data_IF_178290223243
#
_entry.id   IF_178290223243
#
_cell.length_a   1.000
_cell.length_b   1.000
_cell.length_c   1.000
_cell.angle_alpha   90.00
_cell.angle_beta   90.00
_cell.angle_gamma   90.00
#
_symmetry.space_group_name_H-M   'P 1'
#
loop_
_entity.id
_entity.type
_entity.pdbx_description
1 polymer ?
#
# COMPACT_ATOMS: atom_id res chain seq x y z
N UNK A 1 10.68 19.22 -28.17
CA UNK A 1 11.74 18.47 -28.43
C UNK A 1 11.25 16.81 -28.39
N UNK A 2 10.65 16.04 -27.64
CA UNK A 2 10.73 14.60 -27.83
C UNK A 2 9.30 14.06 -28.74
N UNK A 3 8.73 15.02 -29.08
CA UNK A 3 7.76 15.09 -30.24
C UNK A 3 7.73 15.31 -31.64
N UNK A 4 9.28 16.10 -31.38
CA UNK A 4 9.74 16.32 -33.04
C UNK A 4 10.26 15.06 -33.18
N UNK A 5 10.86 14.38 -32.73
CA UNK A 5 10.96 13.00 -33.36
C UNK A 5 10.26 11.91 -34.16
N UNK A 6 8.72 12.58 -33.60
CA UNK A 6 7.72 11.85 -34.72
C UNK A 6 7.20 12.28 -35.84
N UNK A 7 7.06 14.09 -35.59
CA UNK A 7 6.33 14.69 -36.34
C UNK A 7 7.28 14.14 -37.86
N UNK A 8 8.36 14.07 -38.36
CA UNK A 8 8.77 13.67 -39.70
C UNK A 8 8.09 12.37 -40.17
N UNK A 9 7.51 11.57 -39.54
CA UNK A 9 7.37 10.15 -39.84
C UNK A 9 5.79 10.56 -39.69
N UNK A 10 5.27 11.43 -39.43
CA UNK A 10 3.72 11.53 -39.64
C UNK A 10 3.48 12.11 -41.09
N UNK A 11 4.10 12.06 -41.80
CA UNK A 11 4.08 12.98 -43.23
C UNK A 11 3.02 12.14 -44.52
N UNK A 12 3.16 10.76 -43.99
CA UNK A 12 2.77 9.84 -44.95
C UNK A 12 1.69 9.23 -44.80
N UNK A 13 0.64 8.63 -45.08
CA UNK A 13 -0.78 8.14 -44.99
C UNK A 13 -0.35 6.70 -44.07
N UNK A 14 0.90 5.86 -44.85
CA UNK A 14 0.82 4.63 -44.72
C UNK A 14 1.81 4.31 -43.18
N UNK A 15 2.52 5.68 -43.42
CA UNK A 15 3.37 5.52 -42.04
C UNK A 15 3.06 5.88 -40.70
N UNK A 16 1.67 7.47 -40.31
CA UNK A 16 1.30 7.60 -39.85
C UNK A 16 0.47 6.27 -38.78
N UNK A 17 -0.27 5.42 -39.03
CA UNK A 17 -0.81 4.74 -37.72
C UNK A 17 0.71 3.82 -37.10
N UNK A 18 1.87 3.28 -38.13
CA UNK A 18 2.52 2.76 -37.56
C UNK A 18 3.26 3.77 -36.46
N UNK A 19 3.61 5.27 -36.86
CA UNK A 19 4.35 6.09 -36.02
C UNK A 19 3.53 6.33 -34.62
N UNK A 20 2.04 6.62 -35.01
CA UNK A 20 1.05 6.55 -34.09
C UNK A 20 0.96 5.54 -32.48
N UNK A 21 1.68 4.19 -33.41
CA UNK A 21 1.88 2.99 -32.36
C UNK A 21 2.82 3.22 -31.64
N UNK A 22 4.10 3.63 -32.22
CA UNK A 22 5.33 3.81 -31.72
C UNK A 22 5.67 5.35 -30.79
N UNK A 23 4.81 5.58 -31.01
CA UNK A 23 4.55 7.16 -29.92
C UNK A 23 3.85 7.09 -29.03
N UNK A 24 3.04 6.03 -29.23
CA UNK A 24 1.88 5.68 -28.03
C UNK A 24 2.50 4.50 -27.00
N UNK A 25 3.52 3.63 -27.29
CA UNK A 25 4.27 2.86 -26.66
C UNK A 25 5.29 3.09 -26.19
N UNK A 26 5.67 4.64 -26.59
CA UNK A 26 7.12 5.50 -26.10
C UNK A 26 6.84 6.01 -24.84
N UNK A 27 5.58 6.64 -24.82
CA UNK A 27 4.83 7.44 -24.28
C UNK A 27 4.73 6.44 -22.78
N UNK A 28 3.58 5.21 -22.62
CA UNK A 28 3.55 4.45 -21.87
C UNK A 28 4.70 3.73 -21.27
N UNK A 29 5.76 2.93 -21.98
CA UNK A 29 6.66 2.72 -21.87
C UNK A 29 7.41 3.58 -20.53
N UNK A 30 7.47 4.96 -19.97
CA UNK A 30 7.92 6.10 -19.28
C UNK A 30 7.26 5.84 -18.06
N UNK A 31 8.63 5.87 -17.07
CA UNK A 31 8.17 5.95 -15.38
C UNK A 31 6.83 6.61 -14.89
N UNK A 32 7.11 8.25 -15.59
CA UNK A 32 6.68 8.57 -15.45
C UNK A 32 4.82 8.59 -15.62
N UNK A 33 4.60 7.70 -16.64
CA UNK A 33 3.28 6.88 -16.94
C UNK A 33 2.65 6.34 -15.42
N UNK A 34 3.48 5.65 -14.46
CA UNK A 34 2.80 5.04 -13.44
C UNK A 34 3.07 6.40 -12.48
N UNK A 35 3.46 6.92 -12.39
CA UNK A 35 3.63 8.19 -11.60
C UNK A 35 2.67 9.12 -11.57
N UNK A 36 2.10 9.24 -12.75
CA UNK A 36 0.98 10.16 -12.87
C UNK A 36 -0.44 9.34 -12.75
N UNK A 37 -0.48 8.35 -13.49
CA UNK A 37 -1.58 7.50 -12.70
C UNK A 37 -1.83 7.03 -11.40
N UNK A 38 -0.94 6.78 -10.83
CA UNK A 38 -0.46 6.33 -8.99
C UNK A 38 -1.44 7.42 -8.11
N UNK A 39 -1.18 8.70 -8.85
CA UNK A 39 -2.08 9.74 -7.54
C UNK A 39 -3.72 9.53 -8.20
N UNK A 40 -3.96 9.17 -8.83
CA UNK A 40 -5.44 8.87 -9.09
C UNK A 40 -6.01 8.17 -8.52
N UNK A 41 -5.01 6.60 -8.37
CA UNK A 41 -5.56 5.62 -7.55
C UNK A 41 -5.48 6.32 -6.03
N UNK A 42 -4.21 6.31 -5.91
CA UNK A 42 -3.70 7.01 -4.32
C UNK A 42 -4.81 8.55 -3.87
N UNK A 43 -5.30 8.76 -4.42
CA UNK A 43 -6.17 9.83 -4.07
C UNK A 43 -7.26 8.51 -3.68
N UNK A 44 -7.93 7.88 -4.33
CA UNK A 44 -8.61 6.91 -4.11
C UNK A 44 -8.90 6.22 -3.15
N UNK A 45 -7.42 5.34 -2.57
CA UNK A 45 -7.10 4.59 -1.97
C UNK A 45 -6.64 5.72 -0.43
N UNK A 46 -7.27 6.60 -0.51
CA UNK A 46 -6.93 7.73 0.86
C UNK A 46 -5.34 8.19 1.01
N UNK A 47 -4.25 7.64 0.73
CA UNK A 47 -2.67 7.85 0.57
C UNK A 47 -2.85 9.07 1.40
N UNK A 48 -1.47 8.58 2.33
CA UNK A 48 -1.28 10.04 3.38
C UNK A 48 -0.15 9.63 3.74
N UNK A 49 0.89 10.68 3.67
CA UNK A 49 2.73 10.41 4.29
C UNK A 49 1.95 10.78 6.11
N UNK A 50 0.73 11.01 6.57
CA UNK A 50 0.22 11.45 7.88
C UNK A 50 -0.56 10.10 8.30
N UNK A 51 -0.61 10.23 10.13
CA UNK A 51 -1.63 9.26 10.39
C UNK A 51 -3.13 10.41 10.62
N UNK A 52 -3.02 11.33 9.77
CA UNK A 52 -4.39 12.10 10.40
C UNK A 52 -5.01 12.77 11.74
N UNK A 53 -6.24 13.15 11.81
CA UNK A 53 -6.62 13.16 13.25
C UNK A 53 -5.74 14.70 13.75
N UNK A 54 -6.36 15.23 15.06
CA UNK A 54 -5.59 16.38 15.36
C UNK A 54 -3.87 16.57 15.56
N UNK A 55 -3.18 15.19 16.05
CA UNK A 55 -1.66 15.53 16.20
C UNK A 55 -0.90 15.07 14.83
N UNK A 56 -1.90 14.47 13.72
CA UNK A 56 -1.31 14.05 12.67
C UNK A 56 0.47 13.85 12.27
N UNK A 57 0.59 12.86 13.20
CA UNK A 57 1.88 12.17 13.27
C UNK A 57 2.38 11.47 11.92
N UNK A 58 3.80 12.13 11.56
CA UNK A 58 4.52 11.27 10.10
C UNK A 58 3.76 9.82 9.93
N UNK A 59 4.01 9.10 9.28
CA UNK A 59 3.52 8.01 9.01
C UNK A 59 4.62 7.37 7.84
N UNK A 60 5.03 5.99 8.01
CA UNK A 60 5.96 5.46 6.93
C UNK A 60 5.02 4.47 5.92
N UNK A 61 4.89 4.60 5.23
CA UNK A 61 3.96 4.00 4.59
C UNK A 61 3.82 4.01 3.04
N UNK A 62 4.78 4.87 2.90
CA UNK A 62 5.45 4.73 1.29
C UNK A 62 6.10 3.82 0.37
N UNK A 63 5.89 2.19 0.85
CA UNK A 63 6.31 1.43 0.12
C UNK A 63 4.65 1.13 -0.82
N UNK A 64 3.80 1.33 -0.27
CA UNK A 64 2.34 1.11 -0.66
C UNK A 64 2.44 1.96 -2.43
N UNK A 65 2.86 3.24 -2.01
CA UNK A 65 2.76 4.14 -3.06
C UNK A 65 3.58 4.01 -3.79
N UNK A 66 4.70 3.34 -3.86
CA UNK A 66 6.04 2.59 -4.53
C UNK A 66 5.34 1.49 -5.60
N UNK A 67 4.86 0.73 -4.64
CA UNK A 67 4.25 -0.69 -5.22
C UNK A 67 3.18 0.24 -6.03
N UNK A 68 2.18 0.76 -5.75
CA UNK A 68 1.29 0.98 -7.09
C UNK A 68 1.61 1.53 -8.49
N UNK A 69 2.83 2.73 -8.00
CA UNK A 69 3.22 3.02 -9.32
C UNK A 69 3.91 1.95 -10.17
N UNK A 70 4.93 0.95 -9.59
CA UNK A 70 5.60 -0.13 -10.53
C UNK A 70 4.33 -1.30 -10.82
N UNK A 71 3.42 -1.07 -10.34
CA UNK A 71 2.41 -2.11 -10.91
C UNK A 71 1.65 -1.19 -12.06
N UNK A 72 1.31 -0.25 -12.22
CA UNK A 72 1.14 0.04 -12.83
C UNK A 72 1.89 0.86 -14.60
N UNK A 73 3.46 0.99 -14.00
CA UNK A 73 4.64 0.81 -14.93
C UNK A 73 4.50 -0.77 -15.60
N UNK A 74 4.01 -1.65 -14.78
CA UNK A 74 4.14 -3.14 -15.61
C UNK A 74 2.67 -3.34 -15.87
N UNK A 75 1.58 -2.42 -16.20
CA UNK A 75 0.57 -2.67 -16.12
C UNK A 75 0.43 -4.37 -16.19
N UNK A 76 0.04 -3.94 -14.72
CA UNK A 76 -0.59 -5.35 -14.14
C UNK A 76 -2.09 -5.44 -14.51
N UNK A 77 -2.44 -6.43 -14.55
CA UNK A 77 -3.80 -7.18 -14.64
C UNK A 77 -4.47 -6.98 -13.48
N UNK A 78 -5.94 -5.77 -14.00
CA UNK A 78 -6.73 -5.27 -12.87
C UNK A 78 -7.38 -6.53 -11.98
N UNK A 79 -7.37 -7.57 -12.32
CA UNK A 79 -7.96 -8.53 -11.42
C UNK A 79 -6.68 -8.89 -10.51
N UNK A 80 -5.55 -8.95 -10.81
CA UNK A 80 -4.28 -9.14 -10.23
C UNK A 80 -4.35 -7.99 -8.95
N UNK A 81 -4.23 -6.84 -9.63
CA UNK A 81 -4.00 -5.52 -8.61
C UNK A 81 -4.85 -5.28 -7.59
N UNK A 82 -6.70 -5.97 -7.63
CA UNK A 82 -7.80 -6.01 -7.35
C UNK A 82 -7.03 -7.12 -5.59
N UNK A 83 -6.65 -8.17 -6.12
CA UNK A 83 -6.54 -8.90 -5.30
C UNK A 83 -5.26 -9.06 -4.51
N UNK A 84 -4.36 -8.38 -5.07
CA UNK A 84 -3.17 -8.13 -3.89
C UNK A 84 -3.24 -7.15 -3.03
N UNK A 85 -4.25 -5.74 -3.17
CA UNK A 85 -4.79 -4.85 -2.49
C UNK A 85 -5.42 -5.21 -1.37
N UNK A 86 -6.39 -6.27 -1.92
CA UNK A 86 -7.80 -6.90 -0.83
C UNK A 86 -7.42 -7.95 0.22
N UNK A 87 -6.45 -9.08 -0.55
CA UNK A 87 -6.18 -10.07 0.29
C UNK A 87 -4.48 -10.96 -0.04
N UNK A 88 -3.47 -9.94 -0.73
CA UNK A 88 -2.49 -10.01 -1.17
C UNK A 88 -1.54 -11.24 -0.02
N UNK A 89 -2.11 -10.68 1.16
CA UNK A 89 -1.38 -11.16 2.87
C UNK A 89 -2.27 -12.88 2.87
N UNK A 90 -3.26 -13.19 2.03
CA UNK A 90 -4.06 -14.54 1.84
C UNK A 90 -3.43 -15.36 0.75
N UNK A 91 -2.43 -15.27 0.18
CA UNK A 91 -1.79 -15.31 -1.45
C UNK A 91 -1.47 -16.80 -0.58
N UNK A 92 -1.23 -17.85 -1.15
CA UNK A 92 0.40 -19.29 -1.11
C UNK A 92 1.40 -18.37 -1.08
N UNK A 93 1.83 -18.27 0.47
CA UNK A 93 3.35 -17.63 0.39
C UNK A 93 3.47 -15.83 -0.20
N UNK A 94 2.73 -15.06 0.42
CA UNK A 94 2.43 -13.99 -0.05
C UNK A 94 4.36 -13.66 -0.27
N UNK A 95 4.72 -12.65 -1.18
CA UNK A 95 5.68 -11.83 -1.59
C UNK A 95 5.66 -10.75 -0.99
N UNK A 96 6.92 -10.22 -0.79
CA UNK A 96 6.37 -8.96 0.02
C UNK A 96 6.05 -7.81 -0.31
N UNK A 97 5.98 -7.93 -2.11
CA UNK A 97 5.04 -6.78 -2.57
C UNK A 97 3.74 -7.00 -2.43
N UNK A 98 3.00 -8.13 -2.72
CA UNK A 98 2.06 -8.69 -2.21
C UNK A 98 1.49 -8.05 -0.65
N UNK A 99 2.13 -8.12 0.38
CA UNK A 99 2.00 -8.14 1.80
C UNK A 99 2.10 -6.34 1.74
N UNK A 100 2.90 -5.84 1.38
CA UNK A 100 3.05 -4.24 0.58
C UNK A 100 1.35 -3.71 -0.02
N UNK A 101 0.71 -4.09 -0.95
CA UNK A 101 0.08 -4.30 -1.18
C UNK A 101 -1.50 -3.83 -0.66
N UNK A 102 -1.21 -4.95 0.63
CA UNK A 102 -2.60 -4.72 1.66
C UNK A 102 -2.66 -3.64 2.57
N UNK A 103 -1.31 -2.84 2.68
CA UNK A 103 -1.55 -1.37 2.80
C UNK A 103 -2.70 -0.19 2.28
N UNK A 104 -3.28 -0.80 1.26
CA UNK A 104 -4.52 -0.02 0.91
C UNK A 104 -5.79 -0.33 2.26
N UNK A 105 -5.78 -0.89 2.93
CA UNK A 105 -6.83 -1.06 4.53
C UNK A 105 -5.68 -0.07 4.95
N UNK A 106 -4.42 0.09 5.39
CA UNK A 106 -3.71 0.86 6.23
C UNK A 106 -3.69 2.23 5.87
N UNK A 107 -4.32 2.52 4.97
CA UNK A 107 -4.93 4.51 5.09
C UNK A 107 -5.76 5.01 5.63
N UNK A 108 -6.37 4.17 6.51
CA UNK A 108 -7.15 4.84 7.46
C UNK A 108 -6.32 5.89 8.35
N UNK A 109 -7.26 6.49 9.06
CA UNK A 109 -6.93 7.65 10.27
C UNK A 109 -6.24 7.00 11.37
N UNK A 110 -5.02 6.70 11.93
CA UNK A 110 -4.72 6.30 13.38
C UNK A 110 -5.00 7.65 14.37
N UNK A 111 -5.29 7.01 15.46
CA UNK A 111 -5.41 8.28 16.99
C UNK A 111 -4.30 7.92 17.23
N UNK A 112 -3.43 9.35 17.63
CA UNK A 112 -2.68 9.18 18.40
C UNK A 112 -2.37 9.62 19.60
N UNK A 113 -3.79 10.07 20.45
CA UNK A 113 -4.18 10.98 21.40
C UNK A 113 -4.28 10.40 22.18
N UNK A 114 -3.80 11.00 23.63
CA UNK A 114 -4.21 10.29 25.06
C UNK A 114 -5.25 9.98 25.58
N UNK A 115 -5.73 9.24 26.14
CA UNK A 115 -7.21 9.79 26.53
C UNK A 115 -8.51 9.30 25.74
N UNK A 116 -7.86 8.31 24.86
CA UNK A 116 -8.98 8.04 23.54
C UNK A 116 -9.56 6.34 24.15
N UNK A 117 -10.32 5.76 23.35
CA UNK A 117 -10.58 4.55 23.23
C UNK A 117 -10.40 3.59 22.14
N UNK A 118 -8.93 3.33 22.17
CA UNK A 118 -8.73 2.55 21.37
C UNK A 118 -9.22 1.13 20.10
N UNK A 119 -10.26 0.66 20.78
CA UNK A 119 -11.38 -0.50 20.41
C UNK A 119 -12.46 0.99 19.26
N UNK A 120 -12.99 2.38 20.29
CA UNK A 120 -13.85 3.12 19.14
C UNK A 120 -12.94 3.44 17.91
N UNK A 121 -11.52 4.05 18.04
CA UNK A 121 -11.03 3.88 16.97
C UNK A 121 -10.48 3.01 15.89
N UNK A 122 -10.64 1.54 16.39
CA UNK A 122 -10.51 0.87 15.87
C UNK A 122 -11.88 0.34 14.59
N UNK A 123 -12.41 0.54 15.69
CA UNK A 123 -14.01 0.28 14.89
C UNK A 123 -14.12 0.92 13.66
N UNK A 124 -13.68 2.68 14.08
CA UNK A 124 -13.91 3.64 13.01
C UNK A 124 -13.11 3.09 11.69
N UNK A 125 -11.46 2.83 12.03
CA UNK A 125 -11.16 2.45 10.95
C UNK A 125 -11.65 0.83 10.06
N UNK A 126 -12.19 0.16 10.55
CA UNK A 126 -12.93 -1.20 9.51
C UNK A 126 -14.36 -0.25 8.91
N UNK A 127 -14.73 0.47 9.60
CA UNK A 127 -16.01 0.95 8.50
C UNK A 127 -15.33 1.87 7.72
N UNK A 128 -14.83 2.67 7.93
CA UNK A 128 -13.97 3.15 6.79
C UNK A 128 -12.80 2.69 5.77
N UNK A 129 -12.36 1.24 5.83
CA UNK A 129 -12.35 0.30 5.19
C UNK A 129 -13.20 -0.72 4.05
N UNK A 130 -14.69 -0.62 5.19
CA UNK A 130 -15.60 -1.06 4.41
C UNK A 130 -16.08 -0.01 3.40
N UNK A 131 -16.21 1.09 3.93
CA UNK A 131 -16.84 2.54 2.99
C UNK A 131 -16.07 2.43 1.69
N UNK A 132 -14.96 2.50 1.55
CA UNK A 132 -13.69 2.94 0.69
C UNK A 132 -13.34 1.69 -0.05
N UNK A 133 -13.61 0.36 0.28
CA UNK A 133 -13.62 -0.44 -0.72
C UNK A 133 -14.82 -0.89 -1.07
N UNK A 134 -15.84 -0.45 -1.06
CA UNK A 134 -17.12 -0.12 -2.16
C UNK A 134 -17.17 0.92 -2.87
N UNK A 135 -16.79 2.22 -2.54
CA UNK A 135 -16.53 3.58 -3.39
C UNK A 135 -15.21 3.19 -4.18
N UNK A 136 -14.27 2.44 -4.10
CA UNK A 136 -13.29 2.35 -5.07
C UNK A 136 -13.58 1.27 -5.70
N UNK A 137 -14.20 0.09 -5.68
CA UNK A 137 -14.36 -0.84 -6.61
C UNK A 137 -15.74 -1.14 -7.19
N UNK A 138 -16.57 -0.62 -6.54
CA UNK A 138 -18.09 -0.49 -7.32
C UNK A 138 -18.45 0.85 -7.31
N UNK A 139 -18.20 1.98 -6.99
CA UNK A 139 -18.21 3.03 -7.15
C UNK A 139 -19.88 3.26 -6.45
N UNK A 140 -19.77 2.59 -5.58
CA UNK A 140 -21.03 2.47 -4.86
C UNK A 140 -21.01 3.30 -2.75
N UNK A 141 -22.20 4.39 -2.64
CA UNK A 141 -21.72 4.80 -1.09
C UNK A 141 -22.48 3.23 0.18
N UNK A 142 -21.31 2.66 -0.04
CA UNK A 142 -22.23 1.45 1.06
C UNK A 142 -22.40 2.24 2.57
N UNK A 143 -21.95 3.37 3.17
CA UNK A 143 -22.31 4.00 4.00
C UNK A 143 -23.58 3.75 4.86
N UNK A 144 -24.27 4.43 4.00
CA UNK A 144 -26.16 4.61 4.40
C UNK A 144 -26.34 3.08 4.71
N UNK A 145 -25.79 1.63 4.47
CA UNK A 145 -26.37 0.76 4.86
C UNK A 145 -25.44 0.21 5.98
N UNK A 146 -24.76 1.15 6.76
CA UNK A 146 -24.26 0.71 8.61
C UNK A 146 -25.67 0.81 9.28
N UNK A 147 -26.67 1.85 9.01
CA UNK A 147 -27.53 2.03 9.71
C UNK A 147 -28.91 1.87 9.64
N UNK A 148 -29.41 1.31 7.72
CA UNK A 148 -30.15 0.70 7.44
C UNK A 148 -30.06 0.17 6.08
N UNK A 149 -31.35 -0.78 5.69
CA UNK A 149 -31.03 -1.12 4.12
C UNK A 149 -31.16 -0.13 3.10
N UNK A 150 -29.68 0.02 2.20
CA UNK A 150 -29.56 0.86 1.56
C UNK A 150 -30.69 1.09 0.85
N UNK A 151 -30.65 2.39 0.51
CA UNK A 151 -32.01 3.04 -0.29
C UNK A 151 -32.37 2.37 -1.39
N UNK A 152 -31.12 2.52 -2.44
CA UNK A 152 -31.05 2.82 -4.06
C UNK A 152 -30.52 1.17 -4.39
N UNK A 153 -29.63 0.75 -3.77
CA UNK A 153 -29.00 -0.36 -4.08
C UNK A 153 -29.06 -1.94 -3.51
N UNK A 154 -29.04 -2.75 -3.95
CA UNK A 154 -29.74 -3.88 -2.73
C UNK A 154 -28.65 -4.32 -2.21
N UNK A 155 -28.35 -3.70 -1.22
CA UNK A 155 -27.44 -3.26 -0.11
C UNK A 155 -28.12 -3.58 1.56
N UNK A 156 -28.26 -4.50 1.84
CA UNK A 156 -29.18 -4.93 3.20
C UNK A 156 -28.31 -4.12 4.36
N UNK A 157 -28.58 -4.10 5.57
CA UNK A 157 -27.41 -3.54 6.73
C UNK A 157 -27.04 -5.35 7.23
N UNK A 158 -27.83 -6.01 7.09
CA UNK A 158 -26.95 -7.23 7.19
C UNK A 158 -25.68 -7.93 6.44
N UNK A 159 -26.09 -7.43 5.30
CA UNK A 159 -25.12 -7.51 4.25
C UNK A 159 -23.11 -6.81 4.65
N UNK A 160 -23.89 -5.24 5.04
CA UNK A 160 -22.99 -4.72 5.37
C UNK A 160 -22.14 -5.31 6.45
N UNK A 161 -22.54 -5.69 7.61
CA UNK A 161 -22.32 -6.00 8.96
C UNK A 161 -21.33 -7.67 8.24
N UNK A 162 -21.78 -8.11 7.37
CA UNK A 162 -21.14 -9.37 6.88
C UNK A 162 -19.85 -8.90 6.41
N UNK A 163 -19.66 -8.09 5.66
CA UNK A 163 -18.54 -7.47 4.76
C UNK A 163 -17.59 -6.67 6.35
N UNK A 164 -17.73 -6.21 7.00
CA UNK A 164 -17.31 -5.54 8.00
C UNK A 164 -16.91 -6.35 8.79
N UNK A 165 -17.08 -7.91 8.86
CA UNK A 165 -16.65 -8.83 9.93
C UNK A 165 -15.59 -9.48 9.30
N UNK A 166 -15.63 -9.42 8.04
CA UNK A 166 -14.29 -10.00 7.26
C UNK A 166 -13.35 -8.87 7.78
N UNK A 167 -13.36 -7.44 7.64
CA UNK A 167 -12.15 -6.45 8.07
C UNK A 167 -12.02 -6.71 9.60
N UNK A 168 -12.92 -6.85 9.99
CA UNK A 168 -12.94 -6.61 11.69
C UNK A 168 -11.65 -8.05 12.54
N UNK A 169 -11.30 -9.22 11.38
CA UNK A 169 -10.82 -9.79 12.17
C UNK A 169 -9.27 -9.51 11.37
N UNK A 170 -8.78 -8.55 10.91
CA UNK A 170 -7.41 -8.12 10.58
C UNK A 170 -6.67 -7.92 12.01
N UNK A 171 -5.78 -8.83 12.09
CA UNK A 171 -4.42 -7.97 13.33
C UNK A 171 -4.57 -6.77 13.71
N UNK A 172 -4.37 -5.19 13.19
CA UNK A 172 -4.48 -4.00 13.04
C UNK A 172 -5.14 -3.76 14.14
N UNK A 173 -4.75 -2.96 15.16
CA UNK A 173 -5.27 -2.60 16.48
C UNK A 173 -5.59 -0.91 15.99
N UNK A 174 -5.41 -0.20 14.84
CA UNK A 174 -5.19 1.25 14.54
C UNK A 174 -4.60 1.67 16.20
N UNK A 175 -3.69 1.10 16.66
CA UNK A 175 -2.81 2.30 18.03
C UNK A 175 -1.46 2.46 17.03
N UNK A 176 -1.38 3.98 17.99
CA UNK A 176 0.00 4.39 17.43
C UNK A 176 1.20 4.17 17.36
N UNK A 177 1.55 2.67 17.53
CA UNK A 177 2.52 2.43 16.98
C UNK A 177 2.65 1.21 15.44
N UNK A 178 0.87 1.69 15.27
CA UNK A 178 0.41 0.48 13.75
C UNK A 178 1.00 -0.56 13.93
N UNK A 179 1.02 -1.33 14.55
CA UNK A 179 0.89 -2.77 14.62
C UNK A 179 0.11 -3.55 13.88
N UNK A 180 0.18 -4.67 13.18
CA UNK A 180 1.14 -4.95 12.72
C UNK A 180 2.57 -4.39 11.89
N UNK A 181 3.72 -4.38 11.93
CA UNK A 181 4.85 -3.43 10.87
C UNK A 181 5.09 -5.01 10.13
N UNK A 182 5.20 -4.31 8.68
CA UNK A 182 6.46 -5.25 7.64
C UNK A 182 7.51 -4.79 7.49
N UNK A 183 8.61 -5.27 8.10
CA UNK A 183 9.78 -4.90 7.44
C UNK A 183 10.52 -6.08 6.32
N UNK A 184 10.46 -5.37 5.44
CA UNK A 184 11.28 -5.32 3.89
C UNK A 184 12.87 -4.55 3.74
N UNK A 185 13.81 -5.63 3.23
CA UNK A 185 14.92 -4.98 2.66
C UNK A 185 14.53 -4.59 1.14
N UNK A 186 14.90 -3.00 1.12
CA UNK A 186 15.79 -2.60 -0.25
C UNK A 186 16.53 -3.54 -0.85
N UNK A 187 17.41 -3.57 -2.23
CA UNK A 187 18.34 -4.41 -2.53
C UNK A 187 19.66 -3.50 -1.48
N UNK A 188 19.65 -2.09 -1.52
CA UNK A 188 20.82 -1.22 -0.69
C UNK A 188 20.90 -1.66 1.16
N UNK A 189 19.54 -1.64 1.47
CA UNK A 189 19.97 -2.22 2.76
C UNK A 189 19.72 -3.60 3.41
N UNK A 190 19.82 -4.29 1.94
CA UNK A 190 19.87 -6.15 2.57
C UNK A 190 21.80 -5.96 2.31
N UNK A 191 22.09 -5.19 0.93
CA UNK A 191 23.72 -5.32 1.00
C UNK A 191 24.41 -4.53 2.27
N UNK A 192 23.77 -3.19 2.86
CA UNK A 192 24.34 -2.96 4.28
C UNK A 192 24.01 -3.53 5.83
N UNK A 193 23.25 -4.54 5.52
CA UNK A 193 23.06 -5.84 6.14
C UNK A 193 23.56 -6.78 6.44
N UNK A 194 24.02 -7.20 5.28
CA UNK A 194 25.12 -8.17 4.99
C UNK A 194 26.42 -7.82 5.73
N UNK A 195 27.16 -6.30 4.82
CA UNK A 195 28.25 -6.00 5.44
C UNK A 195 28.32 -5.56 7.13
N UNK A 196 27.16 -5.71 7.59
CA UNK A 196 27.13 -4.91 9.27
C UNK A 196 26.95 -6.42 10.12
N UNK A 197 26.15 -7.48 9.29
CA UNK A 197 26.35 -8.90 9.95
C UNK A 197 28.19 -9.33 10.23
N UNK A 198 28.78 -9.18 9.12
CA UNK A 198 30.04 -9.86 9.05
C UNK A 198 30.58 -8.86 9.75
N UNK A 199 30.64 -7.36 10.49
CA UNK A 199 31.58 -6.80 10.87
C UNK A 199 31.27 -7.07 12.02
N UNK A 200 29.98 -7.40 12.91
CA UNK A 200 29.76 -7.59 14.06
C UNK A 200 30.22 -8.86 14.27
N UNK A 201 30.00 -9.99 13.42
CA UNK A 201 30.30 -11.05 13.41
C UNK A 201 32.39 -11.58 14.08
N UNK A 202 32.84 -10.35 13.53
CA UNK A 202 33.81 -10.05 13.44
C UNK A 202 34.29 -9.52 14.64
N UNK A 203 33.73 -8.86 15.53
CA UNK A 203 33.87 -7.73 16.38
C UNK A 203 33.48 -9.08 17.62
N UNK A 204 32.51 -9.84 17.51
CA UNK A 204 32.37 -10.76 18.87
C UNK A 204 32.99 -11.93 18.64
N UNK A 205 34.28 -12.58 17.69
CA UNK A 205 34.81 -13.03 17.32
C UNK A 205 35.95 -12.83 18.47
N UNK A 206 36.19 -11.28 18.92
CA UNK A 206 37.57 -10.44 19.54
C UNK A 206 37.07 -10.78 20.78
N UNK A 207 35.89 -10.76 21.39
CA UNK A 207 34.85 -10.77 22.72
C UNK A 207 35.30 -12.15 23.35
N UNK A 208 36.08 -12.18 24.16
CA UNK A 208 36.79 -13.38 25.36
C UNK A 208 35.46 -13.11 25.90
N UNK A 209 34.88 -14.14 26.23
CA UNK A 209 33.97 -14.39 27.60
C UNK A 209 34.29 -13.99 28.60
N UNK A 210 33.66 -13.11 29.53
CA UNK A 210 34.29 -12.32 31.03
C UNK A 210 34.39 -14.02 31.58
N UNK A 211 35.64 -13.78 32.33
CA UNK A 211 36.13 -14.88 33.18
C UNK A 211 35.16 -15.00 34.10
N UNK A 212 34.81 -16.19 34.91
CA UNK A 212 33.48 -16.37 35.49
C UNK A 212 34.36 -15.85 37.04
N UNK A 213 35.21 -15.47 37.15
CA UNK A 213 35.97 -14.86 38.49
C UNK A 213 35.64 -13.16 38.69
N UNK A 214 35.69 -12.58 37.23
CA UNK A 214 34.88 -11.52 37.15
C UNK A 214 33.42 -11.00 37.34
N UNK A 215 32.83 -12.08 36.66
CA UNK A 215 31.23 -12.26 37.30
C UNK A 215 30.94 -12.51 38.62
N UNK A 216 32.29 -12.56 39.32
CA UNK A 216 31.91 -13.28 41.12
C UNK A 216 32.10 -12.07 42.45
N UNK A 217 32.49 -11.27 41.39
CA UNK A 217 33.71 -9.81 42.40
C UNK A 217 31.92 -8.88 42.09
#
# INVERSE_FOLDING_TARGET
EELDRFLPKLSTEHSALSTYDEMVSHYLAKPSYGEHWARQWLDLARYADSSGYPSDQPREIWAYRDWVIRALNANMPFDQFTIEQLAGDLLPNPTDDQLIATAFHRNTMTQNEGGTDDEEFRNAAIIDRVNTTFAVWMGTTMACAQCHTHKYDPITINEYFQFYAFLNQSADSDKKDEVPLHSFDTPETKKQREVLKAEIAALESKFTKPDAKWLAG
#
